data_IF_433123972599
#
_entry.id   IF_433123972599
#
_cell.length_a   1.000
_cell.length_b   1.000
_cell.length_c   1.000
_cell.angle_alpha   90.00
_cell.angle_beta   90.00
_cell.angle_gamma   90.00
#
_symmetry.space_group_name_H-M   'P 1'
#
loop_
_entity.id
_entity.type
_entity.pdbx_description
1 polymer ?
#
# COMPACT_ATOMS: atom_id res chain seq x y z
N UNK A 1 10.62 19.29 -0.45
CA UNK A 1 11.93 18.36 -0.67
C UNK A 1 10.52 17.56 -1.01
N UNK A 2 11.35 16.80 -2.64
CA UNK A 2 10.91 15.72 -3.62
C UNK A 2 11.30 14.15 -2.75
N UNK A 3 10.51 13.34 -2.21
CA UNK A 3 11.03 12.10 -2.00
C UNK A 3 9.79 11.17 -2.98
N UNK A 4 10.92 10.26 -3.74
CA UNK A 4 10.10 8.81 -4.77
C UNK A 4 10.27 8.21 -3.50
N UNK A 5 8.72 7.82 -3.31
CA UNK A 5 8.52 6.51 -2.91
C UNK A 5 8.53 5.26 -3.84
N UNK A 6 9.00 3.78 -3.64
CA UNK A 6 8.99 2.71 -3.66
C UNK A 6 7.52 1.72 -3.16
N UNK A 7 7.45 0.60 -3.92
CA UNK A 7 6.31 0.05 -3.94
C UNK A 7 6.80 -1.05 -2.46
N UNK A 8 8.43 -1.17 -2.05
CA UNK A 8 8.30 -1.99 -1.12
C UNK A 8 8.28 -1.13 0.41
N UNK A 9 8.63 -0.08 0.44
CA UNK A 9 8.31 1.33 1.35
C UNK A 9 6.67 1.26 1.17
N UNK A 10 6.01 1.51 0.73
CA UNK A 10 4.55 1.93 0.33
C UNK A 10 4.15 0.44 0.88
N UNK A 11 4.37 -0.76 1.01
CA UNK A 11 3.85 -2.19 1.24
C UNK A 11 4.44 -2.22 2.80
N UNK A 12 4.98 -1.55 3.41
CA UNK A 12 5.13 -1.40 5.10
C UNK A 12 4.16 -0.99 5.85
N UNK A 13 3.61 0.23 4.85
CA UNK A 13 2.46 0.73 5.64
C UNK A 13 1.50 -0.07 5.57
N UNK A 14 1.64 -1.34 5.15
CA UNK A 14 0.27 -2.00 5.27
C UNK A 14 1.00 -3.47 6.23
N UNK A 15 2.08 -3.99 6.32
CA UNK A 15 2.82 -5.16 6.45
C UNK A 15 3.27 -4.86 7.64
N UNK A 16 3.51 -5.76 8.59
CA UNK A 16 4.38 -5.63 9.61
C UNK A 16 5.73 -6.00 9.81
N UNK A 17 6.59 -5.03 8.83
CA UNK A 17 8.00 -5.20 8.26
C UNK A 17 8.62 -4.25 9.57
N UNK A 18 10.19 -4.54 9.67
CA UNK A 18 10.71 -4.08 10.74
C UNK A 18 10.87 -2.83 10.48
N UNK A 19 10.61 -1.67 9.25
CA UNK A 19 10.67 -0.63 8.91
C UNK A 19 9.56 -0.14 9.22
N UNK A 20 8.43 -0.84 9.53
CA UNK A 20 6.86 -0.06 9.37
C UNK A 20 6.58 1.07 10.20
N UNK A 21 7.62 1.49 11.42
CA UNK A 21 7.11 2.73 12.01
C UNK A 21 7.79 3.68 11.18
N UNK A 22 9.04 3.71 10.57
CA UNK A 22 10.10 4.64 9.71
C UNK A 22 9.14 4.90 8.40
N UNK A 23 8.58 3.81 7.90
CA UNK A 23 7.48 4.05 6.86
C UNK A 23 6.20 5.18 6.87
N UNK A 24 5.73 4.81 8.22
CA UNK A 24 4.37 5.59 8.74
C UNK A 24 5.00 7.05 8.90
N UNK A 25 6.03 6.88 9.67
CA UNK A 25 6.56 8.55 9.75
C UNK A 25 6.76 9.35 8.62
N UNK A 26 7.36 8.71 7.45
CA UNK A 26 7.32 9.20 5.87
C UNK A 26 6.00 10.16 5.10
N UNK A 27 4.75 9.07 6.23
CA UNK A 27 3.30 10.44 5.78
C UNK A 27 2.95 10.95 6.55
N UNK A 28 3.50 11.36 7.47
CA UNK A 28 3.84 12.75 8.14
C UNK A 28 4.69 13.62 7.78
N UNK A 29 5.63 13.13 7.25
CA UNK A 29 6.77 13.83 6.70
C UNK A 29 6.42 15.64 5.92
N UNK A 30 7.44 16.39 6.39
CA UNK A 30 7.35 17.64 5.48
C UNK A 30 7.50 17.73 3.74
N UNK A 31 7.26 17.04 3.25
CA UNK A 31 8.12 16.66 2.09
C UNK A 31 6.52 15.72 1.38
N UNK A 32 6.88 16.11 -0.11
CA UNK A 32 6.14 15.46 -1.42
C UNK A 32 6.32 13.98 -1.70
N UNK A 33 5.45 13.44 -1.44
CA UNK A 33 5.51 12.01 -2.24
C UNK A 33 5.43 11.65 -3.17
N UNK A 34 5.87 11.19 -4.23
CA UNK A 34 6.04 10.63 -5.34
C UNK A 34 6.10 9.48 -5.42
N UNK A 35 5.51 8.34 -6.69
CA UNK A 35 5.42 7.06 -6.84
C UNK A 35 5.16 6.81 -8.51
N UNK A 36 6.44 6.03 -8.94
CA UNK A 36 5.72 5.30 -9.82
C UNK A 36 4.43 4.86 -10.36
N UNK A 37 3.96 4.52 -11.69
CA UNK A 37 2.80 4.39 -11.65
C UNK A 37 2.33 2.69 -11.36
N UNK A 38 3.29 1.80 -11.79
CA UNK A 38 2.97 0.36 -11.01
C UNK A 38 2.96 0.15 -9.64
N UNK A 39 3.12 1.60 -8.94
CA UNK A 39 3.08 1.30 -7.18
C UNK A 39 2.13 0.49 -6.70
N UNK A 40 0.53 0.78 -7.31
CA UNK A 40 -0.58 0.13 -6.43
C UNK A 40 -0.13 -1.71 -7.08
N UNK A 41 0.19 -1.88 -8.37
CA UNK A 41 0.71 -3.60 -8.53
C UNK A 41 1.05 -3.75 -8.07
N UNK A 42 2.64 -3.47 -7.27
CA UNK A 42 3.34 -4.08 -6.96
C UNK A 42 2.61 -4.50 -5.33
N UNK A 43 2.94 -3.22 -4.89
CA UNK A 43 2.02 -2.90 -3.25
C UNK A 43 0.91 -4.34 -3.17
N UNK A 44 -0.08 -4.54 -4.18
CA UNK A 44 -1.28 -5.18 -4.20
C UNK A 44 -0.81 -6.57 -4.21
N UNK A 45 0.31 -7.03 -5.08
CA UNK A 45 1.47 -8.27 -5.37
C UNK A 45 1.79 -8.71 -4.28
N UNK A 46 2.75 -8.07 -3.11
CA UNK A 46 3.44 -7.36 -1.92
C UNK A 46 2.36 -8.36 -0.61
N UNK A 47 0.97 -7.70 -0.79
CA UNK A 47 0.13 -7.79 -0.26
C UNK A 47 -0.63 -9.26 -0.42
N UNK A 48 -1.04 -9.57 -1.17
CA UNK A 48 -1.44 -10.84 -1.95
C UNK A 48 -0.56 -12.19 -1.69
N UNK A 49 0.91 -11.44 -1.84
CA UNK A 49 1.79 -13.18 -1.44
C UNK A 49 1.72 -12.93 -0.09
N UNK A 50 1.81 -12.13 0.93
CA UNK A 50 1.13 -11.98 2.13
C UNK A 50 0.48 -12.68 2.98
N UNK A 51 -0.45 -12.30 2.16
CA UNK A 51 -1.87 -12.95 2.69
C UNK A 51 -2.00 -14.41 1.99
N UNK A 52 -1.36 -14.75 0.84
CA UNK A 52 -0.94 -16.55 0.26
C UNK A 52 0.44 -16.99 1.42
N UNK A 53 0.91 -16.41 2.10
CA UNK A 53 2.29 -16.97 3.13
C UNK A 53 1.15 -17.21 4.75
N UNK A 54 0.20 -16.44 5.10
CA UNK A 54 -0.87 -17.22 5.91
C UNK A 54 -0.38 -16.00 7.08
N UNK A 55 0.33 -14.30 6.13
CA UNK A 55 0.63 -13.43 7.08
C UNK A 55 -0.77 -12.30 6.96
N UNK A 56 -1.63 -13.09 6.85
CA UNK A 56 -3.49 -12.56 6.43
C UNK A 56 -3.86 -11.43 7.86
N UNK A 57 -3.71 -11.70 9.07
CA UNK A 57 -4.39 -11.27 10.27
C UNK A 57 -3.82 -9.65 9.98
N UNK A 58 -3.43 -8.90 9.57
CA UNK A 58 -3.52 -7.51 9.23
C UNK A 58 -3.78 -6.65 7.92
N UNK A 59 -4.47 -7.43 7.30
CA UNK A 59 -5.17 -6.90 6.35
C UNK A 59 -6.38 -6.46 5.83
N UNK A 60 -6.56 -5.87 7.26
CA UNK A 60 -7.90 -5.13 7.28
C UNK A 60 -7.65 -3.76 7.38
N UNK A 61 -7.48 -2.99 6.09
CA UNK A 61 -7.89 -1.53 5.76
C UNK A 61 -8.02 -0.89 4.55
N UNK A 62 -9.26 -0.78 4.17
CA UNK A 62 -9.60 -0.06 2.52
C UNK A 62 -9.87 1.27 3.32
N UNK A 63 -9.73 2.10 2.91
CA UNK A 63 -9.85 3.76 2.97
C UNK A 63 -8.37 4.46 3.03
N UNK A 64 -7.90 4.76 3.68
CA UNK A 64 -6.81 5.59 3.97
C UNK A 64 -5.82 6.08 2.86
N UNK A 65 -5.44 5.09 2.88
CA UNK A 65 -4.04 5.63 1.38
C UNK A 65 -4.50 6.48 0.28
N UNK A 66 -5.91 6.51 -0.05
CA UNK A 66 -6.17 7.51 -1.44
C UNK A 66 -5.92 8.83 -0.80
N UNK A 67 -6.03 9.54 0.54
CA UNK A 67 -6.11 10.92 0.81
C UNK A 67 -4.59 10.91 0.74
N UNK A 68 -3.82 10.75 0.88
CA UNK A 68 -2.29 11.21 1.66
C UNK A 68 -1.34 11.00 -0.10
N UNK A 69 -1.95 9.95 -0.87
CA UNK A 69 -1.06 9.69 -2.11
C UNK A 69 -1.51 10.85 -2.80
N UNK A 70 -1.19 12.17 -2.97
CA UNK A 70 -1.31 12.45 -4.12
C UNK A 70 -1.28 11.87 -6.08
N UNK A 71 -1.50 10.91 -6.31
CA UNK A 71 -1.76 10.77 -7.49
C UNK A 71 -3.15 10.25 -8.28
N UNK A 72 -2.96 11.03 -9.14
CA UNK A 72 -4.52 11.20 -9.91
C UNK A 72 -4.79 9.77 -10.67
N UNK A 73 -6.06 9.40 -11.14
CA UNK A 73 -6.50 8.21 -11.34
C UNK A 73 -6.70 7.60 -10.09
N UNK A 74 -7.80 7.64 -9.42
CA UNK A 74 -8.56 6.62 -7.91
C UNK A 74 -9.87 5.84 -8.76
N UNK A 75 -9.10 4.70 -9.34
CA UNK A 75 -10.07 3.16 -9.74
C UNK A 75 -9.77 2.28 -8.25
N UNK A 76 -10.59 2.34 -8.32
CA UNK A 76 -11.15 1.24 -6.69
C UNK A 76 -10.90 -0.08 -6.66
N UNK A 77 -9.85 -0.96 -6.23
CA UNK A 77 -9.30 -1.72 -6.29
C UNK A 77 -9.05 -2.84 -4.67
N UNK A 78 -9.89 -1.98 -4.10
CA UNK A 78 -10.50 -2.64 -2.71
C UNK A 78 -11.71 -3.34 -2.77
N UNK A 79 -12.89 -3.04 -4.49
CA UNK A 79 -13.64 -4.02 -4.70
C UNK A 79 -13.36 -5.11 -4.72
N UNK A 80 -12.52 -5.79 -5.28
CA UNK A 80 -12.03 -6.77 -6.03
C UNK A 80 -11.28 -7.93 -5.75
N UNK A 81 -10.55 -7.78 -4.53
CA UNK A 81 -9.52 -8.99 -3.57
C UNK A 81 -11.03 -10.17 -2.97
N UNK A 82 -12.42 -9.67 -2.22
CA UNK A 82 -13.44 -10.33 -2.16
C UNK A 82 -14.43 -11.28 -3.36
N UNK A 83 -13.99 -10.66 -4.88
CA UNK A 83 -15.11 -11.47 -5.83
C UNK A 83 -14.16 -12.36 -5.77
N UNK A 84 -13.06 -12.57 -6.21
CA UNK A 84 -12.06 -14.54 -6.97
C UNK A 84 -12.21 -15.54 -5.99
N UNK A 85 -13.17 -15.32 -5.07
CA UNK A 85 -13.20 -16.69 -4.14
C UNK A 85 -14.64 -17.57 -3.78
N UNK A 86 -15.18 -17.38 -5.08
CA UNK A 86 -16.80 -17.63 -5.25
C UNK A 86 -16.74 -18.26 -6.46
N UNK A 87 -15.83 -18.19 -7.52
CA UNK A 87 -15.87 -18.96 -8.40
C UNK A 87 -15.04 -20.41 -8.57
#
# INVERSE_FOLDING_TARGET
MIVVVDASVAAMWFLPEPHSESAALLLDAKCELIAPDLMRLEVANALAQAARAGRSELATWSAGLRSRLRNRYVGDVTADIRSDRQR
#
